data_IF_578763449292
#
_entry.id   IF_578763449292
#
_cell.length_a   1.000
_cell.length_b   1.000
_cell.length_c   1.000
_cell.angle_alpha   90.00
_cell.angle_beta   90.00
_cell.angle_gamma   90.00
#
_symmetry.space_group_name_H-M   'P 1'
#
loop_
_entity.id
_entity.type
_entity.pdbx_description
1 polymer ?
#
# COMPACT_ATOMS: atom_id res chain seq x y z
N UNK A 1 13.22 21.77 -14.15
CA UNK A 1 12.58 21.51 -15.86
C UNK A 1 10.75 20.94 -15.49
N UNK A 2 10.38 21.65 -16.39
CA UNK A 2 8.64 21.44 -16.34
C UNK A 2 8.70 19.94 -16.75
N UNK A 3 7.47 19.38 -15.85
CA UNK A 3 7.02 18.29 -16.25
C UNK A 3 7.05 18.01 -17.83
N UNK A 4 6.88 17.27 -18.30
CA UNK A 4 6.31 17.05 -19.84
C UNK A 4 4.91 16.02 -18.97
N UNK A 5 3.98 16.40 -19.61
CA UNK A 5 2.15 15.82 -19.08
C UNK A 5 1.98 15.47 -20.80
N UNK A 6 1.55 14.08 -20.52
CA UNK A 6 1.10 13.41 -21.97
C UNK A 6 -0.17 13.13 -21.51
N UNK A 7 -1.55 14.09 -21.45
CA UNK A 7 -3.09 13.44 -21.26
C UNK A 7 -3.70 13.35 -21.92
N UNK A 8 -3.66 12.77 -23.18
CA UNK A 8 -4.49 12.89 -24.21
C UNK A 8 -5.68 13.55 -24.91
N UNK A 9 -6.08 14.44 -23.59
CA UNK A 9 -7.62 14.99 -23.55
C UNK A 9 -8.44 14.49 -23.94
N UNK A 10 -8.26 14.94 -25.96
CA UNK A 10 -9.00 15.48 -26.57
C UNK A 10 -9.46 13.73 -26.57
N UNK A 11 -9.14 12.64 -26.82
CA UNK A 11 -9.54 11.74 -26.99
C UNK A 11 -10.45 11.29 -25.93
N UNK A 12 -10.69 11.63 -24.76
CA UNK A 12 -10.94 11.46 -23.87
C UNK A 12 -12.49 12.51 -24.32
N UNK A 13 -12.40 13.18 -24.28
CA UNK A 13 -13.56 14.26 -24.86
C UNK A 13 -14.44 13.67 -26.00
N UNK A 14 -13.23 13.09 -27.14
CA UNK A 14 -14.22 12.47 -28.39
C UNK A 14 -15.05 11.76 -28.22
N UNK A 15 -15.17 11.07 -27.15
CA UNK A 15 -16.05 9.70 -27.04
C UNK A 15 -17.19 10.10 -25.99
N UNK A 16 -17.35 11.80 -26.15
CA UNK A 16 -18.60 12.31 -24.98
C UNK A 16 -19.55 12.66 -26.15
N UNK A 17 -21.12 12.62 -25.90
CA UNK A 17 -21.69 13.25 -26.49
C UNK A 17 -21.79 15.57 -26.28
N UNK A 18 -21.89 15.52 -27.57
CA UNK A 18 -21.92 17.06 -28.31
C UNK A 18 -22.03 18.06 -27.05
N UNK A 19 -23.30 17.97 -26.52
CA UNK A 19 -23.82 18.57 -25.65
C UNK A 19 -22.99 18.56 -24.14
N UNK A 20 -22.31 17.53 -24.05
CA UNK A 20 -21.84 17.43 -22.82
C UNK A 20 -20.11 18.08 -22.91
N UNK A 21 -19.55 17.86 -24.26
CA UNK A 21 -18.23 17.69 -24.66
C UNK A 21 -18.00 19.07 -24.50
N UNK A 22 -18.86 20.08 -25.66
CA UNK A 22 -18.85 21.82 -25.54
C UNK A 22 -18.16 22.38 -24.51
N UNK A 23 -18.97 22.29 -23.75
CA UNK A 23 -18.87 23.32 -22.86
C UNK A 23 -17.46 23.01 -21.29
N UNK A 24 -17.03 21.73 -21.78
CA UNK A 24 -15.89 21.75 -21.37
C UNK A 24 -14.95 22.32 -22.38
N UNK A 25 -14.46 22.15 -23.24
CA UNK A 25 -13.93 23.22 -24.15
C UNK A 25 -13.85 24.45 -23.81
N UNK A 26 -15.09 25.13 -23.58
CA UNK A 26 -14.75 26.26 -23.11
C UNK A 26 -14.32 26.77 -21.70
N UNK A 27 -14.17 25.56 -20.75
CA UNK A 27 -13.14 25.87 -19.28
C UNK A 27 -11.84 26.47 -19.65
N UNK A 28 -11.16 27.59 -18.98
CA UNK A 28 -10.40 27.69 -19.22
C UNK A 28 -9.07 26.94 -18.60
N UNK A 29 -9.39 26.31 -17.80
CA UNK A 29 -8.92 25.49 -16.65
C UNK A 29 -8.95 23.77 -17.42
N UNK A 30 -9.70 23.38 -18.84
CA UNK A 30 -9.79 21.94 -18.97
C UNK A 30 -9.06 21.10 -18.86
N UNK A 31 -7.53 21.68 -18.99
CA UNK A 31 -6.32 20.64 -18.93
C UNK A 31 -6.22 20.11 -17.69
N UNK A 32 -6.91 21.02 -16.57
CA UNK A 32 -7.01 20.40 -15.16
C UNK A 32 -8.12 18.97 -14.65
N UNK A 33 -8.71 19.09 -15.98
CA UNK A 33 -9.94 18.03 -15.42
C UNK A 33 -9.47 16.28 -14.78
N UNK A 34 -10.44 16.42 -13.66
CA UNK A 34 -9.65 14.93 -13.27
C UNK A 34 -11.00 13.73 -13.89
N UNK A 35 -12.17 13.84 -13.75
CA UNK A 35 -13.18 12.61 -14.37
C UNK A 35 -13.87 13.34 -14.99
N UNK A 36 -15.36 12.97 -15.68
CA UNK A 36 -16.59 13.23 -15.92
C UNK A 36 -17.53 12.58 -15.71
N UNK A 37 -18.41 12.34 -14.79
CA UNK A 37 -19.59 12.00 -14.32
C UNK A 37 -20.88 11.61 -15.08
N UNK A 38 -21.54 10.84 -15.80
CA UNK A 38 -22.53 10.96 -16.36
C UNK A 38 -23.67 9.53 -15.88
N UNK A 39 -24.84 9.86 -15.13
CA UNK A 39 -25.58 9.35 -14.28
C UNK A 39 -26.71 9.32 -14.73
N UNK A 40 -27.55 8.07 -14.74
CA UNK A 40 -28.86 8.55 -15.83
C UNK A 40 -29.98 8.94 -15.01
N UNK A 41 -30.67 9.38 -15.78
CA UNK A 41 -32.08 11.28 -14.52
C UNK A 41 -31.35 11.88 -13.91
N UNK A 42 -29.63 12.14 -13.85
CA UNK A 42 -29.15 13.06 -13.42
C UNK A 42 -28.42 14.15 -14.26
N UNK A 43 -28.06 15.67 -13.89
CA UNK A 43 -27.24 16.56 -14.36
C UNK A 43 -25.83 15.71 -14.55
N UNK A 44 -24.92 16.14 -15.64
CA UNK A 44 -23.45 15.59 -16.25
C UNK A 44 -22.84 16.11 -15.62
N UNK A 45 -21.83 15.81 -14.66
CA UNK A 45 -20.89 16.82 -14.17
C UNK A 45 -19.35 16.44 -14.46
N UNK A 46 -18.21 17.29 -14.22
CA UNK A 46 -17.15 17.38 -14.45
C UNK A 46 -16.74 17.74 -13.31
N UNK A 47 -15.59 17.58 -12.73
CA UNK A 47 -14.69 17.08 -11.56
C UNK A 47 -13.38 17.69 -11.83
N UNK A 48 -12.90 18.91 -11.09
CA UNK A 48 -11.46 19.76 -10.81
C UNK A 48 -11.04 19.63 -10.06
N UNK A 49 -9.07 20.02 -9.47
CA UNK A 49 -9.14 19.60 -8.24
C UNK A 49 -9.43 20.43 -7.54
N UNK A 50 -10.34 21.67 -7.67
CA UNK A 50 -11.31 22.39 -6.15
C UNK A 50 -12.43 23.18 -6.75
N UNK A 51 -13.32 22.28 -7.69
CA UNK A 51 -14.21 22.97 -8.16
C UNK A 51 -14.75 21.36 -8.84
N UNK A 52 -16.59 21.68 -9.00
CA UNK A 52 -17.18 21.04 -9.35
C UNK A 52 -18.16 21.50 -10.00
N UNK A 53 -18.19 21.06 -11.84
CA UNK A 53 -18.84 21.93 -12.54
C UNK A 53 -20.28 20.69 -13.04
N UNK A 54 -21.19 21.29 -13.36
CA UNK A 54 -22.46 21.14 -14.13
C UNK A 54 -21.96 21.37 -15.71
N UNK A 55 -22.34 20.06 -16.60
CA UNK A 55 -21.89 20.64 -17.61
C UNK A 55 -23.22 21.19 -18.89
N UNK A 56 -24.44 20.53 -18.17
CA UNK A 56 -25.33 20.75 -19.04
C UNK A 56 -26.72 20.98 -17.90
N UNK A 57 -27.50 21.76 -18.31
CA UNK A 57 -28.96 21.51 -17.37
C UNK A 57 -29.93 20.12 -17.83
N UNK A 58 -29.46 19.89 -18.73
CA UNK A 58 -30.44 18.46 -19.24
C UNK A 58 -29.51 17.57 -18.24
N UNK A 59 -30.56 16.14 -18.29
CA UNK A 59 -30.12 15.54 -17.18
C UNK A 59 -29.91 14.04 -18.46
N UNK A 60 -28.85 13.70 -17.79
CA UNK A 60 -28.36 11.90 -19.16
C UNK A 60 -29.04 11.22 -19.21
N UNK A 61 -29.18 11.24 -20.50
CA UNK A 61 -30.11 10.04 -21.16
C UNK A 61 -29.79 8.26 -21.35
N UNK A 62 -30.16 7.54 -21.43
CA UNK A 62 -29.74 6.10 -21.72
C UNK A 62 -28.79 6.34 -23.36
N UNK A 63 -29.39 7.36 -24.02
CA UNK A 63 -29.11 7.43 -25.58
C UNK A 63 -27.33 8.00 -25.35
N UNK A 64 -26.59 9.03 -23.97
CA UNK A 64 -25.75 9.53 -23.94
C UNK A 64 -24.78 8.44 -23.33
N UNK A 65 -25.64 7.91 -22.34
CA UNK A 65 -24.51 6.25 -21.84
C UNK A 65 -24.07 5.95 -23.11
N UNK A 66 -24.82 5.26 -23.87
CA UNK A 66 -24.82 4.28 -25.09
C UNK A 66 -24.24 4.79 -26.49
N UNK A 67 -24.13 6.44 -26.21
CA UNK A 67 -23.36 6.54 -27.18
C UNK A 67 -21.65 6.82 -26.73
N UNK A 68 -21.18 6.81 -25.16
CA UNK A 68 -20.01 6.79 -25.00
C UNK A 68 -19.55 5.39 -25.07
N UNK A 69 -20.55 4.03 -24.47
CA UNK A 69 -20.48 3.03 -24.38
C UNK A 69 -19.73 1.93 -26.03
N UNK A 70 -20.70 2.64 -26.97
CA UNK A 70 -20.19 2.56 -28.63
C UNK A 70 -18.81 2.54 -28.45
N UNK A 71 -17.96 3.80 -28.27
CA UNK A 71 -16.97 4.35 -28.45
C UNK A 71 -15.75 3.74 -27.57
N UNK A 72 -15.85 2.97 -26.90
CA UNK A 72 -15.01 2.85 -25.94
C UNK A 72 -14.55 1.12 -26.26
N UNK A 73 -13.94 0.48 -25.96
CA UNK A 73 -13.12 -1.06 -25.68
C UNK A 73 -14.38 -1.76 -24.48
N UNK A 74 -14.08 -2.98 -24.60
CA UNK A 74 -15.57 -3.78 -23.85
C UNK A 74 -15.38 -4.02 -22.24
N UNK A 75 -15.87 -3.41 -21.45
CA UNK A 75 -15.82 -3.63 -20.27
C UNK A 75 -15.50 -4.85 -19.35
N UNK A 76 -14.35 -5.04 -18.96
CA UNK A 76 -13.82 -6.40 -17.81
C UNK A 76 -14.67 -6.59 -17.00
N UNK A 77 -14.24 -7.52 -16.58
CA UNK A 77 -15.31 -8.13 -15.17
C UNK A 77 -15.32 -7.25 -13.51
N UNK A 78 -14.00 -6.10 -13.70
CA UNK A 78 -14.12 -5.04 -13.02
C UNK A 78 -14.87 -3.81 -13.09
N UNK A 79 -15.59 -3.87 -14.62
CA UNK A 79 -16.70 -3.20 -14.57
C UNK A 79 -15.77 -1.59 -15.46
N UNK A 80 -14.59 -2.10 -15.69
CA UNK A 80 -13.52 -0.88 -16.42
C UNK A 80 -13.52 -0.95 -18.23
N UNK A 81 -12.91 -0.05 -18.69
CA UNK A 81 -12.63 0.05 -19.97
C UNK A 81 -11.63 0.89 -20.40
N UNK A 82 -11.51 1.35 -21.28
CA UNK A 82 -10.15 2.15 -21.87
C UNK A 82 -10.54 2.16 -23.14
N UNK A 83 -10.15 3.59 -23.81
CA UNK A 83 -9.82 3.94 -24.68
C UNK A 83 -8.19 3.43 -25.66
N UNK A 84 -8.07 3.23 -26.39
CA UNK A 84 -6.91 2.84 -27.06
C UNK A 84 -5.10 3.93 -27.01
N UNK A 85 -4.58 3.75 -26.92
CA UNK A 85 -3.20 4.40 -26.81
C UNK A 85 -3.69 5.47 -25.18
N UNK A 86 -4.52 5.55 -24.87
CA UNK A 86 -4.80 6.25 -23.92
C UNK A 86 -4.77 6.01 -22.21
N UNK A 87 -4.19 6.76 -21.40
CA UNK A 87 -4.56 6.26 -19.76
C UNK A 87 -5.70 6.67 -18.95
N UNK A 88 -6.58 7.06 -19.65
CA UNK A 88 -7.91 7.01 -19.66
C UNK A 88 -8.60 6.31 -19.56
N UNK A 89 -9.41 5.83 -17.98
CA UNK A 89 -10.08 4.72 -17.28
C UNK A 89 -11.34 5.33 -17.38
N UNK A 90 -12.40 4.55 -17.72
CA UNK A 90 -14.15 4.69 -17.84
C UNK A 90 -14.68 3.24 -17.12
N UNK A 91 -15.10 3.82 -16.08
CA UNK A 91 -16.34 3.03 -14.72
C UNK A 91 -17.32 2.65 -14.95
N UNK A 92 -18.03 1.68 -15.00
CA UNK A 92 -19.21 1.72 -15.10
C UNK A 92 -20.80 1.36 -13.88
N UNK A 93 -21.40 1.89 -13.63
CA UNK A 93 -22.39 1.53 -12.38
C UNK A 93 -23.06 0.64 -13.30
N UNK A 94 -23.43 -0.26 -12.51
CA UNK A 94 -24.85 -1.25 -13.49
C UNK A 94 -25.98 -1.49 -12.46
N UNK A 95 -27.19 -1.22 -13.28
CA UNK A 95 -28.20 -2.12 -12.09
C UNK A 95 -28.69 -3.31 -12.04
N UNK A 96 -29.68 -3.51 -11.12
CA UNK A 96 -29.56 -5.29 -11.15
C UNK A 96 -29.82 -5.70 -12.26
N UNK A 97 -30.09 -5.70 -13.23
CA UNK A 97 -30.19 -6.61 -14.73
C UNK A 97 -28.85 -6.36 -14.97
N UNK A 98 -28.08 -5.78 -14.95
CA UNK A 98 -26.76 -5.82 -15.49
C UNK A 98 -26.69 -4.73 -16.69
N UNK A 99 -27.52 -3.66 -16.71
CA UNK A 99 -27.66 -2.44 -17.54
C UNK A 99 -26.71 -1.55 -17.04
N UNK A 100 -25.82 -0.79 -17.99
CA UNK A 100 -25.18 0.27 -17.66
C UNK A 100 -26.49 1.78 -17.12
N UNK A 101 -26.27 1.95 -16.23
CA UNK A 101 -26.94 3.30 -15.70
C UNK A 101 -26.37 4.54 -14.70
N UNK A 102 -24.60 4.26 -14.72
CA UNK A 102 -23.36 5.53 -14.95
C UNK A 102 -22.54 4.63 -15.68
N UNK A 103 -21.28 6.19 -15.80
CA UNK A 103 -19.92 5.69 -16.35
C UNK A 103 -18.98 7.44 -15.21
N UNK A 104 -18.07 6.90 -15.25
CA UNK A 104 -16.95 7.90 -14.73
C UNK A 104 -15.77 7.74 -15.42
N UNK A 105 -15.56 8.77 -16.29
CA UNK A 105 -14.59 8.85 -17.34
C UNK A 105 -13.45 9.62 -17.03
N UNK A 106 -12.50 9.01 -16.17
CA UNK A 106 -11.15 9.45 -15.55
C UNK A 106 -10.79 10.04 -16.67
N UNK A 107 -9.51 11.31 -16.29
CA UNK A 107 -8.39 11.47 -17.34
C UNK A 107 -6.95 10.63 -16.44
N UNK A 108 -6.44 9.89 -17.23
CA UNK A 108 -5.10 9.29 -17.10
C UNK A 108 -4.05 10.17 -17.50
N UNK A 109 -2.88 10.55 -16.90
CA UNK A 109 -1.98 11.26 -17.54
C UNK A 109 -0.80 10.71 -17.33
N UNK A 110 0.10 10.70 -18.07
CA UNK A 110 1.52 10.72 -18.39
C UNK A 110 2.87 11.10 -17.51
N UNK A 111 3.57 11.17 -16.85
CA UNK A 111 4.08 12.33 -16.25
C UNK A 111 5.62 11.98 -16.21
N UNK A 112 6.58 12.08 -16.80
CA UNK A 112 8.12 11.88 -17.24
C UNK A 112 9.08 12.96 -16.08
N UNK A 113 10.65 12.22 -15.99
CA UNK A 113 11.00 12.40 -14.97
C UNK A 113 11.55 12.26 -13.58
N UNK A 114 10.52 11.45 -13.19
CA UNK A 114 10.92 10.90 -11.85
C UNK A 114 11.46 10.06 -11.49
N UNK A 115 11.82 8.65 -12.73
CA UNK A 115 12.78 7.63 -13.14
C UNK A 115 14.00 8.34 -12.65
N UNK A 116 14.66 9.62 -12.76
CA UNK A 116 15.71 9.99 -12.76
C UNK A 116 16.80 9.85 -11.45
N UNK A 117 15.84 9.80 -10.06
CA UNK A 117 16.04 9.18 -8.69
C UNK A 117 16.32 7.73 -8.48
N UNK A 118 16.32 7.17 -9.45
CA UNK A 118 16.43 5.84 -9.78
C UNK A 118 17.20 5.14 -10.88
N UNK A 119 17.07 6.03 -11.90
CA UNK A 119 17.88 5.01 -12.80
C UNK A 119 19.03 4.70 -12.77
N UNK A 120 19.99 5.01 -12.32
CA UNK A 120 21.02 4.21 -11.64
C UNK A 120 21.39 2.84 -11.31
N UNK A 121 19.52 2.55 -10.21
CA UNK A 121 19.41 1.27 -10.06
C UNK A 121 18.49 0.83 -10.95
N UNK A 122 17.78 1.06 -11.48
CA UNK A 122 17.38 0.23 -12.99
C UNK A 122 18.35 -0.54 -14.09
N UNK A 123 18.98 0.68 -14.00
CA UNK A 123 20.50 -0.12 -15.07
C UNK A 123 21.25 -0.78 -14.69
N UNK A 124 21.46 -0.59 -13.49
CA UNK A 124 22.23 -1.55 -12.58
C UNK A 124 22.07 -3.10 -12.52
N UNK A 125 20.85 -3.59 -13.19
CA UNK A 125 20.62 -4.99 -13.50
C UNK A 125 20.08 -5.74 -12.42
N UNK A 126 20.46 -5.44 -10.89
CA UNK A 126 19.58 -5.72 -9.62
C UNK A 126 18.19 -5.49 -10.10
N UNK A 127 17.34 -6.42 -9.15
CA UNK A 127 15.85 -6.40 -9.07
C UNK A 127 15.66 -5.42 -8.57
N UNK A 128 14.46 -4.27 -8.72
CA UNK A 128 13.92 -3.08 -7.51
C UNK A 128 12.77 -3.30 -7.06
N UNK A 129 12.80 -3.33 -5.83
CA UNK A 129 11.29 -3.00 -5.24
C UNK A 129 10.79 -1.85 -4.73
N UNK A 130 9.24 -1.09 -5.68
CA UNK A 130 9.31 0.38 -4.95
C UNK A 130 8.18 -0.23 -3.98
N UNK A 131 8.48 0.75 -3.18
CA UNK A 131 6.76 0.96 -1.80
C UNK A 131 6.62 2.00 -1.41
N UNK A 132 5.38 2.24 -0.90
CA UNK A 132 4.87 3.73 -0.85
C UNK A 132 3.44 3.89 -1.08
N UNK A 133 2.81 5.35 -0.38
CA UNK A 133 1.38 5.28 -0.08
C UNK A 133 0.73 5.02 -1.36
N UNK A 134 -0.77 4.70 -1.33
CA UNK A 134 -1.69 4.56 -2.70
C UNK A 134 -1.70 5.93 -3.33
N UNK A 135 -1.93 6.28 -4.71
CA UNK A 135 -1.76 7.57 -5.06
C UNK A 135 0.00 8.24 -5.00
N UNK A 136 0.47 7.80 -4.44
CA UNK A 136 1.72 8.82 -4.50
C UNK A 136 2.98 8.38 -5.61
N UNK A 137 2.42 7.91 -6.57
CA UNK A 137 2.83 7.41 -8.15
C UNK A 137 4.05 6.39 -8.20
N UNK A 138 3.26 5.51 -7.72
CA UNK A 138 4.41 3.79 -7.63
C UNK A 138 4.01 3.84 -9.26
N UNK A 139 2.79 3.34 -9.64
CA UNK A 139 2.86 3.60 -11.22
C UNK A 139 3.03 4.03 -12.34
N UNK A 140 3.10 5.27 -11.92
CA UNK A 140 4.09 6.18 -12.99
C UNK A 140 5.26 6.16 -13.23
N UNK A 141 6.26 5.97 -11.79
CA UNK A 141 7.31 5.64 -12.28
C UNK A 141 7.33 4.12 -12.39
N UNK A 142 6.90 3.25 -12.30
CA UNK A 142 6.87 2.10 -13.43
C UNK A 142 6.68 2.10 -14.81
N UNK A 143 5.87 3.02 -14.84
CA UNK A 143 5.73 3.37 -16.94
C UNK A 143 6.77 4.21 -16.88
N UNK A 144 7.31 4.98 -16.52
CA UNK A 144 8.70 5.53 -16.66
C UNK A 144 9.87 4.35 -16.87
N UNK A 145 10.02 3.95 -15.91
CA UNK A 145 10.77 2.46 -15.76
C UNK A 145 11.00 1.69 -17.16
N UNK A 146 9.78 1.75 -17.36
CA UNK A 146 9.15 0.37 -18.72
C UNK A 146 10.13 1.22 -19.87
N UNK A 147 9.80 2.74 -19.92
CA UNK A 147 9.81 3.02 -21.42
C UNK A 147 11.75 3.30 -21.10
N UNK A 148 12.41 3.87 -19.83
CA UNK A 148 13.64 3.49 -20.24
C UNK A 148 14.68 2.67 -20.25
N UNK A 149 14.14 1.72 -19.62
CA UNK A 149 14.89 0.42 -19.76
C UNK A 149 14.66 -0.46 -21.36
N UNK A 150 13.69 -0.14 -21.83
CA UNK A 150 13.13 -0.40 -23.84
C UNK A 150 13.84 0.45 -24.26
N UNK A 151 13.65 1.61 -24.49
CA UNK A 151 13.96 2.78 -25.02
C UNK A 151 15.37 3.58 -24.76
N UNK A 152 15.81 3.62 -23.81
CA UNK A 152 16.84 4.01 -23.71
C UNK A 152 18.32 3.15 -23.19
N UNK A 153 17.94 2.10 -22.49
CA UNK A 153 18.48 0.97 -22.30
C UNK A 153 18.64 -0.37 -23.17
N UNK A 154 17.68 -0.14 -24.05
CA UNK A 154 17.23 -1.21 -25.33
C UNK A 154 16.89 -3.07 -24.71
N UNK A 155 16.69 -2.70 -23.44
CA UNK A 155 16.11 -4.26 -22.90
C UNK A 155 14.91 -4.79 -23.56
N UNK A 156 14.68 -6.29 -23.23
CA UNK A 156 13.49 -7.00 -23.75
C UNK A 156 12.74 -6.74 -22.74
N UNK A 157 11.67 -5.67 -22.65
CA UNK A 157 11.24 -5.41 -21.07
C UNK A 157 9.55 -6.05 -21.59
N UNK A 158 8.65 -6.73 -20.62
CA UNK A 158 7.52 -7.33 -20.64
C UNK A 158 6.64 -6.40 -19.20
N UNK A 159 6.03 -5.75 -19.78
CA UNK A 159 4.65 -5.15 -18.51
C UNK A 159 3.78 -6.28 -18.68
N UNK A 160 3.93 -6.53 -16.97
CA UNK A 160 2.18 -7.74 -16.61
C UNK A 160 1.27 -6.61 -15.88
N UNK A 161 0.63 -6.59 -16.85
CA UNK A 161 -0.45 -5.03 -16.23
C UNK A 161 -1.40 -5.71 -15.81
N UNK A 162 -2.23 -6.40 -14.43
CA UNK A 162 -3.27 -6.53 -13.65
C UNK A 162 -3.95 -5.69 -13.54
N UNK A 163 -3.62 -4.15 -13.08
CA UNK A 163 -4.70 -3.39 -13.25
C UNK A 163 -5.35 -2.31 -14.31
N UNK A 164 -4.23 -2.68 -15.32
CA UNK A 164 -4.03 -1.71 -16.63
C UNK A 164 -3.67 -0.17 -15.91
N UNK A 165 -3.27 -0.21 -15.29
CA UNK A 165 -2.71 1.06 -14.54
C UNK A 165 -1.55 1.51 -14.89
N UNK A 166 -0.78 0.33 -15.64
CA UNK A 166 0.80 0.87 -16.50
C UNK A 166 0.54 1.48 -17.61
N UNK A 167 0.10 0.89 -18.59
CA UNK A 167 -0.31 0.71 -19.96
C UNK A 167 -1.63 0.93 -20.64
N UNK A 168 -2.83 1.27 -19.85
CA UNK A 168 -4.02 1.81 -19.81
C UNK A 168 -5.08 0.02 -20.43
N UNK A 169 -5.98 0.58 -20.10
CA UNK A 169 -7.20 -0.39 -20.20
C UNK A 169 -7.55 -1.15 -21.55
N UNK A 170 -6.96 0.30 -22.58
CA UNK A 170 -7.49 -0.40 -24.28
C UNK A 170 -6.46 -1.45 -24.68
N UNK A 171 -6.97 -1.95 -25.57
CA UNK A 171 -5.81 -3.42 -25.88
C UNK A 171 -4.72 -2.79 -26.78
N UNK A 172 -4.72 -1.66 -27.38
CA UNK A 172 -3.43 -0.79 -27.33
C UNK A 172 -2.67 -0.47 -26.48
N UNK A 173 -1.64 -0.56 -26.09
CA UNK A 173 -0.89 0.02 -24.80
C UNK A 173 -0.51 1.60 -25.25
N UNK A 174 -0.51 2.10 -23.83
CA UNK A 174 -0.22 3.75 -23.92
C UNK A 174 0.86 3.86 -24.73
N UNK A 175 1.73 4.88 -25.25
CA UNK A 175 3.24 4.64 -26.10
C UNK A 175 4.39 5.55 -24.56
N UNK A 176 3.82 5.84 -23.49
CA UNK A 176 4.47 6.07 -22.83
C UNK A 176 5.44 4.96 -21.62
N UNK A 177 4.74 3.31 -21.86
CA UNK A 177 6.16 2.16 -22.22
C UNK A 177 6.82 2.15 -22.78
N UNK A 178 6.79 2.87 -23.98
CA UNK A 178 7.94 2.95 -24.50
C UNK A 178 7.71 1.87 -25.95
N UNK A 179 8.80 0.75 -26.23
CA UNK A 179 8.99 -0.38 -26.86
C UNK A 179 8.62 -1.53 -25.65
N UNK A 180 8.41 -1.52 -24.87
CA UNK A 180 8.07 -2.64 -23.73
C UNK A 180 6.80 -3.54 -24.55
N UNK A 181 6.51 -4.40 -24.23
CA UNK A 181 5.38 -5.77 -24.26
C UNK A 181 4.93 -5.54 -23.08
N UNK A 182 3.40 -5.12 -23.53
CA UNK A 182 2.36 -5.45 -22.09
C UNK A 182 1.56 -6.89 -22.40
N UNK A 183 1.74 -7.60 -21.40
CA UNK A 183 0.52 -8.96 -20.98
C UNK A 183 -0.39 -8.52 -20.39
N UNK A 184 -1.50 -8.28 -20.61
CA UNK A 184 -3.05 -7.98 -19.63
C UNK A 184 -2.86 -9.25 -19.23
N UNK A 185 -3.09 -9.31 -17.69
CA UNK A 185 -4.31 -10.43 -16.57
C UNK A 185 -5.60 -10.35 -16.79
N UNK A 186 -6.10 -11.31 -17.31
CA UNK A 186 -7.68 -11.69 -17.49
C UNK A 186 -8.25 -11.75 -15.96
N UNK A 187 -7.64 -12.07 -14.78
CA UNK A 187 -8.16 -11.88 -13.61
C UNK A 187 -7.05 -11.90 -12.60
N UNK A 188 -7.34 -10.81 -11.75
CA UNK A 188 -6.08 -10.61 -10.74
C UNK A 188 -5.60 -12.15 -10.13
N UNK A 189 -6.67 -13.06 -10.13
CA UNK A 189 -6.05 -13.95 -9.42
C UNK A 189 -5.06 -15.22 -10.40
N UNK A 190 -4.68 -14.67 -11.76
CA UNK A 190 -4.27 -15.39 -12.62
C UNK A 190 -2.88 -14.61 -13.09
N UNK A 191 -2.60 -13.70 -12.09
CA UNK A 191 -1.22 -13.10 -12.37
C UNK A 191 0.21 -13.73 -12.00
N UNK A 192 -0.20 -14.62 -11.13
CA UNK A 192 1.78 -14.91 -10.83
C UNK A 192 1.60 -16.19 -12.34
N UNK A 193 0.75 -17.21 -12.94
CA UNK A 193 0.73 -17.64 -14.15
C UNK A 193 1.47 -16.90 -15.14
N UNK A 194 0.69 -15.54 -15.32
CA UNK A 194 1.50 -14.93 -16.71
C UNK A 194 2.44 -14.47 -16.47
N UNK A 195 2.92 -14.39 -15.36
CA UNK A 195 4.21 -13.71 -14.64
C UNK A 195 5.06 -15.09 -15.12
N UNK A 196 4.76 -16.48 -15.16
CA UNK A 196 5.64 -17.63 -15.56
C UNK A 196 5.78 -17.54 -17.28
N UNK A 197 4.60 -17.23 -17.14
CA UNK A 197 4.17 -17.57 -18.87
C UNK A 197 5.14 -16.49 -19.90
N UNK A 198 5.34 -15.04 -18.54
CA UNK A 198 6.26 -13.79 -19.86
C UNK A 198 7.19 -14.59 -20.09
N UNK A 199 8.37 -15.29 -18.76
CA UNK A 199 9.45 -15.87 -18.66
C UNK A 199 9.45 -17.07 -19.87
N UNK A 200 8.62 -17.96 -19.77
CA UNK A 200 8.45 -18.92 -20.85
C UNK A 200 8.66 -19.07 -22.24
N UNK A 201 7.47 -17.76 -22.84
CA UNK A 201 7.23 -17.85 -24.02
C UNK A 201 7.76 -16.55 -24.41
N UNK A 202 8.44 -16.08 -24.02
CA UNK A 202 9.24 -14.22 -24.56
C UNK A 202 9.94 -14.47 -24.12
N UNK A 203 11.09 -15.00 -23.27
CA UNK A 203 12.35 -14.15 -23.18
C UNK A 203 12.76 -12.67 -22.53
N UNK A 204 12.30 -12.74 -22.08
CA UNK A 204 12.43 -10.91 -21.56
C UNK A 204 13.82 -10.78 -20.28
N UNK A 205 14.01 -9.61 -20.78
CA UNK A 205 15.50 -9.04 -19.17
C UNK A 205 14.74 -8.74 -18.66
N UNK A 206 13.58 -8.18 -18.43
CA UNK A 206 13.13 -7.58 -17.41
C UNK A 206 11.80 -7.52 -17.57
N UNK A 207 11.17 -7.90 -16.54
CA UNK A 207 9.68 -7.79 -16.07
C UNK A 207 9.26 -6.67 -15.37
N UNK A 208 8.60 -5.97 -15.28
CA UNK A 208 8.03 -4.85 -14.98
C UNK A 208 6.32 -5.52 -14.40
N UNK A 209 6.09 -5.87 -13.03
CA UNK A 209 4.90 -5.96 -12.70
C UNK A 209 4.50 -4.71 -11.46
N UNK A 210 3.02 -4.44 -11.57
CA UNK A 210 1.95 -3.44 -11.21
C UNK A 210 2.08 -3.80 -9.64
N UNK A 211 1.72 -4.51 -9.23
CA UNK A 211 1.90 -4.80 -7.87
C UNK A 211 1.99 -6.11 -7.09
N UNK A 212 2.73 -6.94 -6.53
CA UNK A 212 2.91 -8.44 -5.73
C UNK A 212 2.12 -7.92 -4.19
N UNK A 213 1.06 -8.66 -4.47
CA UNK A 213 -0.04 -9.01 -2.98
C UNK A 213 -0.47 -10.13 -2.68
N UNK A 214 -0.04 -11.18 -3.16
CA UNK A 214 0.07 -12.37 -2.90
C UNK A 214 1.51 -13.36 -2.69
N UNK A 215 0.82 -14.30 -1.76
CA UNK A 215 2.25 -15.57 -1.69
C UNK A 215 2.42 -16.62 -3.22
N UNK A 216 1.57 -16.52 -3.96
CA UNK A 216 2.06 -17.17 -5.06
C UNK A 216 2.54 -16.23 -6.29
N UNK A 217 2.50 -14.82 -6.41
CA UNK A 217 3.41 -13.68 -6.73
C UNK A 217 4.68 -14.08 -6.19
N UNK A 218 4.41 -13.95 -5.34
CA UNK A 218 5.87 -13.64 -4.27
C UNK A 218 7.08 -15.16 -4.70
N UNK A 219 6.31 -16.12 -4.73
CA UNK A 219 7.02 -17.03 -5.38
C UNK A 219 6.97 -17.14 -6.78
N UNK A 220 6.53 -16.79 -7.64
CA UNK A 220 6.95 -16.47 -8.91
C UNK A 220 7.67 -15.60 -9.10
N UNK A 221 7.81 -14.39 -8.86
CA UNK A 221 8.83 -13.46 -8.12
C UNK A 221 10.42 -14.01 -8.13
N UNK A 222 10.07 -14.93 -6.84
CA UNK A 222 11.38 -15.55 -6.66
C UNK A 222 12.27 -16.53 -8.11
N UNK A 223 10.87 -17.02 -8.23
CA UNK A 223 11.08 -18.42 -10.08
C UNK A 223 12.19 -17.78 -10.82
N UNK A 224 11.48 -16.34 -10.80
CA UNK A 224 12.07 -15.28 -12.43
C UNK A 224 13.71 -14.73 -11.61
N UNK A 225 13.17 -14.44 -10.53
CA UNK A 225 14.92 -13.83 -10.04
C UNK A 225 15.82 -15.13 -10.44
N UNK A 226 15.67 -15.94 -9.69
CA UNK A 226 16.30 -17.40 -9.80
C UNK A 226 16.57 -17.28 -10.89
N UNK A 227 15.97 -17.55 -12.42
CA UNK A 227 16.23 -17.61 -13.67
C UNK A 227 17.34 -16.19 -14.28
N UNK A 228 17.59 -15.32 -12.98
CA UNK A 228 18.74 -14.15 -13.92
C UNK A 228 17.34 -13.29 -14.57
N UNK A 229 16.11 -13.09 -14.60
CA UNK A 229 15.87 -11.96 -15.17
C UNK A 229 15.13 -10.71 -13.74
N UNK A 230 15.58 -9.78 -14.67
CA UNK A 230 15.36 -8.52 -13.42
C UNK A 230 14.25 -8.36 -13.32
N UNK A 231 13.66 -8.07 -12.07
CA UNK A 231 12.45 -7.68 -12.00
C UNK A 231 12.07 -5.71 -11.36
N UNK A 232 11.16 -5.08 -11.43
CA UNK A 232 10.72 -4.47 -11.25
C UNK A 232 9.62 -4.22 -10.71
N UNK A 233 9.00 -4.07 -9.47
CA UNK A 233 7.79 -4.22 -9.05
C UNK A 233 7.29 -3.28 -8.11
N UNK A 234 6.17 -3.61 -8.09
CA UNK A 234 5.37 -2.76 -6.44
C UNK A 234 5.06 -3.88 -5.51
N UNK A 235 4.72 -3.69 -4.39
CA UNK A 235 4.01 -4.63 -3.17
C UNK A 235 3.66 -3.39 -2.44
N UNK A 236 2.33 -4.31 -1.98
CA UNK A 236 1.67 -3.47 -0.92
C UNK A 236 2.40 -3.16 0.80
N UNK A 237 2.96 -2.21 0.93
CA UNK A 237 3.91 -1.36 1.86
C UNK A 237 4.09 -0.11 1.91
N UNK A 238 4.78 0.73 2.72
CA UNK A 238 5.07 2.08 2.61
C UNK A 238 6.28 1.89 2.87
N UNK A 239 7.00 0.79 3.73
CA UNK A 239 8.24 1.15 4.06
C UNK A 239 9.01 -0.62 4.17
N UNK A 240 10.25 -0.51 4.09
CA UNK A 240 10.70 -2.11 4.17
C UNK A 240 10.41 -2.92 5.74
N UNK A 241 9.89 -1.79 6.49
CA UNK A 241 9.67 -2.58 7.71
C UNK A 241 8.31 -2.79 7.69
N UNK A 242 7.32 -2.54 7.05
CA UNK A 242 6.00 -2.97 6.60
C UNK A 242 6.22 -4.37 5.87
N UNK A 243 7.15 -4.20 4.85
CA UNK A 243 7.64 -5.40 4.06
C UNK A 243 7.73 -6.81 5.15
N UNK A 244 8.68 -6.35 6.25
CA UNK A 244 9.34 -7.11 6.93
C UNK A 244 8.32 -8.09 7.86
N UNK A 245 7.14 -7.26 8.45
CA UNK A 245 6.23 -7.51 8.77
C UNK A 245 5.05 -8.56 8.68
N UNK A 246 5.20 -8.53 6.80
CA UNK A 246 4.25 -8.76 5.98
C UNK A 246 4.51 -10.20 5.80
N UNK A 247 3.93 -11.41 6.42
CA UNK A 247 3.94 -12.40 6.46
C UNK A 247 3.93 -13.83 5.33
N UNK A 248 2.49 -12.89 4.40
CA UNK A 248 2.59 -12.94 3.21
C UNK A 248 4.07 -12.61 1.72
N UNK A 249 4.49 -11.53 2.15
CA UNK A 249 5.63 -10.95 0.81
C UNK A 249 6.32 -10.49 1.94
N UNK A 250 6.99 -10.89 2.97
CA UNK A 250 8.70 -11.07 3.17
C UNK A 250 9.09 -11.94 2.58
N UNK A 251 8.97 -13.13 1.97
CA UNK A 251 9.78 -13.63 1.01
C UNK A 251 10.15 -13.11 -0.27
N UNK A 252 9.82 -11.67 -0.41
CA UNK A 252 10.03 -10.73 -1.31
C UNK A 252 11.75 -10.52 -0.75
N UNK A 253 11.73 -10.12 0.35
CA UNK A 253 13.11 -9.47 1.30
C UNK A 253 14.05 -10.98 1.74
N UNK A 254 13.93 -12.30 1.04
CA UNK A 254 14.25 -13.60 1.58
C UNK A 254 13.45 -14.16 2.45
N UNK A 255 12.71 -13.98 3.11
CA UNK A 255 11.69 -15.09 4.16
C UNK A 255 12.51 -14.34 5.16
N UNK A 256 11.53 -14.54 6.22
CA UNK A 256 11.82 -14.76 7.86
C UNK A 256 11.56 -15.72 8.76
N UNK A 257 12.41 -16.15 9.50
CA UNK A 257 12.12 -17.35 10.23
C UNK A 257 12.83 -17.18 11.59
N UNK A 258 12.25 -17.89 12.70
CA UNK A 258 12.68 -18.17 14.20
C UNK A 258 14.06 -18.88 13.99
N UNK A 259 15.26 -18.76 14.68
CA UNK A 259 16.18 -19.59 15.10
C UNK A 259 16.32 -19.71 16.66
N UNK A 260 16.70 -20.91 16.68
CA UNK A 260 17.14 -21.26 17.88
C UNK A 260 18.39 -21.59 18.11
N UNK A 261 19.62 -20.76 18.53
CA UNK A 261 20.39 -20.73 19.08
C UNK A 261 21.07 -21.35 19.93
N UNK A 262 22.27 -22.43 20.16
CA UNK A 262 22.74 -22.79 21.12
C UNK A 262 23.16 -22.36 22.37
N UNK A 263 23.29 -22.10 23.80
CA UNK A 263 23.70 -21.48 24.82
C UNK A 263 25.17 -20.97 24.78
N UNK A 264 26.28 -21.39 23.63
CA UNK A 264 27.27 -20.69 23.78
C UNK A 264 27.61 -19.80 22.92
N UNK A 265 26.56 -19.64 21.18
CA UNK A 265 25.95 -18.73 20.83
C UNK A 265 25.60 -17.61 20.60
N UNK A 266 24.78 -18.17 21.72
CA UNK A 266 23.63 -17.09 22.43
C UNK A 266 24.15 -15.83 22.88
N UNK A 267 25.50 -16.92 24.11
CA UNK A 267 25.78 -15.96 24.59
C UNK A 267 27.29 -14.92 23.94
N UNK A 268 28.16 -15.20 22.86
CA UNK A 268 28.72 -14.99 21.96
C UNK A 268 28.19 -13.77 21.16
N UNK A 269 27.06 -14.03 20.88
CA UNK A 269 26.09 -13.00 20.05
C UNK A 269 25.81 -11.90 20.77
N UNK A 270 25.83 -11.86 22.57
CA UNK A 270 25.20 -11.24 23.31
C UNK A 270 23.44 -10.98 22.91
N UNK A 271 22.49 -12.03 22.82
CA UNK A 271 21.28 -12.41 22.33
C UNK A 271 20.95 -13.06 23.47
N UNK A 272 19.11 -13.22 23.09
CA UNK A 272 18.50 -14.48 23.26
C UNK A 272 18.51 -15.52 22.64
N UNK A 273 18.39 -16.92 22.79
CA UNK A 273 18.25 -17.88 22.29
C UNK A 273 17.26 -18.11 20.95
N UNK A 274 16.30 -17.24 21.00
CA UNK A 274 15.62 -17.15 19.81
C UNK A 274 15.93 -15.83 18.81
N UNK A 275 16.28 -15.77 17.80
CA UNK A 275 16.91 -14.92 16.97
C UNK A 275 16.03 -14.94 15.62
N UNK A 276 15.64 -13.61 15.38
CA UNK A 276 14.93 -13.64 13.93
C UNK A 276 16.10 -13.41 12.87
N UNK A 277 16.31 -14.92 11.84
CA UNK A 277 17.42 -14.82 10.72
C UNK A 277 16.37 -14.47 9.44
N UNK A 278 16.90 -13.85 8.58
CA UNK A 278 16.18 -15.00 6.85
C UNK A 278 16.51 -15.90 6.36
N UNK A 279 15.59 -16.28 5.57
CA UNK A 279 15.51 -17.98 5.24
C UNK A 279 16.57 -18.35 3.93
N UNK A 280 16.47 -17.08 3.19
CA UNK A 280 16.80 -16.91 2.04
C UNK A 280 17.59 -15.66 1.59
N UNK A 281 18.39 -15.56 0.10
CA UNK A 281 18.83 -14.63 -0.23
C UNK A 281 17.38 -13.72 -0.73
N UNK A 282 16.97 -12.65 -0.90
CA UNK A 282 16.20 -11.68 -1.10
C UNK A 282 15.88 -11.51 -2.77
N UNK A 283 14.73 -11.60 -2.92
CA UNK A 283 14.10 -11.75 -4.78
C UNK A 283 14.18 -10.04 -5.43
N UNK A 284 14.46 -9.15 -4.28
CA UNK A 284 15.08 -7.86 -4.78
C UNK A 284 16.23 -7.48 -4.04
N UNK A 285 16.94 -7.08 -4.90
CA UNK A 285 18.60 -6.88 -4.49
C UNK A 285 17.87 -5.15 -3.68
N UNK A 286 17.10 -4.16 -4.08
CA UNK A 286 16.91 -2.87 -4.05
C UNK A 286 15.82 -2.76 -3.69
N UNK A 287 15.45 -2.03 -2.44
CA UNK A 287 14.00 -1.64 -2.19
C UNK A 287 14.09 0.34 -2.40
N UNK A 288 12.90 0.68 -2.72
CA UNK A 288 12.89 2.37 -2.97
C UNK A 288 11.57 2.49 -2.30
N UNK A 289 11.81 3.36 -1.53
CA UNK A 289 10.55 4.27 -0.71
C UNK A 289 10.17 5.17 -1.18
N UNK A 290 8.88 5.31 -2.07
CA UNK A 290 8.62 6.50 -2.77
C UNK A 290 8.15 7.68 -1.20
N UNK A 291 8.45 8.72 -0.63
CA UNK A 291 8.08 9.58 0.10
C UNK A 291 7.10 10.52 -0.42
N UNK A 292 7.64 11.15 -1.63
CA UNK A 292 6.81 11.82 -2.37
C UNK A 292 7.51 12.03 -4.22
N UNK A 293 6.42 12.84 -4.57
CA UNK A 293 7.07 12.92 -6.43
C UNK A 293 8.54 13.30 -6.30
N UNK A 294 8.91 13.83 -5.66
CA UNK A 294 10.44 14.21 -5.80
C UNK A 294 11.36 14.09 -4.58
N UNK A 295 11.06 12.70 -3.95
CA UNK A 295 12.06 12.40 -2.93
C UNK A 295 11.83 10.65 -2.48
N UNK A 296 12.58 9.96 -2.87
CA UNK A 296 12.71 8.42 -2.62
C UNK A 296 13.96 8.34 -1.25
N UNK A 297 13.48 7.19 -0.53
CA UNK A 297 14.49 6.65 0.48
C UNK A 297 14.98 5.39 -0.42
N UNK A 298 16.55 5.11 -0.55
CA UNK A 298 16.75 3.82 -1.23
C UNK A 298 17.56 2.72 -0.03
N UNK A 299 17.11 1.83 -0.13
CA UNK A 299 18.00 1.07 0.42
C UNK A 299 18.76 -0.12 -0.79
N UNK A 300 20.06 0.31 -1.02
CA UNK A 300 20.99 -0.04 -2.33
C UNK A 300 21.33 -1.64 -1.85
N UNK A 301 21.20 -2.35 -0.48
CA UNK A 301 21.31 -3.55 -0.18
C UNK A 301 20.40 -4.26 0.98
N UNK A 302 19.56 -4.84 0.18
CA UNK A 302 18.33 -5.20 0.80
C UNK A 302 18.91 -6.47 1.74
N UNK A 303 19.85 -6.92 1.67
CA UNK A 303 20.21 -8.20 2.54
C UNK A 303 20.86 -7.29 4.04
N UNK A 304 21.74 -6.23 3.80
CA UNK A 304 22.21 -5.39 4.74
C UNK A 304 21.43 -4.94 4.93
N UNK A 305 20.16 -4.35 5.02
CA UNK A 305 19.46 -3.74 5.58
C UNK A 305 17.95 -4.69 6.18
N UNK A 306 17.64 -5.66 5.76
CA UNK A 306 16.98 -6.45 6.35
C UNK A 306 17.89 -7.42 7.74
N UNK A 307 19.25 -7.35 7.72
CA UNK A 307 19.54 -8.23 8.56
C UNK A 307 19.94 -6.80 9.30
N UNK A 308 19.87 -5.92 9.02
CA UNK A 308 20.41 -4.69 10.47
C UNK A 308 18.81 -4.78 11.38
N UNK A 309 18.03 -4.66 10.69
CA UNK A 309 16.49 -4.51 10.90
C UNK A 309 16.14 -5.80 12.31
N UNK A 310 16.51 -6.65 11.04
CA UNK A 310 15.86 -8.27 12.10
C UNK A 310 17.15 -8.04 14.01
N UNK A 311 18.08 -7.70 13.72
CA UNK A 311 19.39 -6.84 14.65
C UNK A 311 18.70 -5.77 15.65
N UNK A 312 17.75 -5.43 15.27
CA UNK A 312 17.61 -4.02 15.95
C UNK A 312 18.57 -3.16 15.58
N UNK A 313 19.06 -2.54 14.46
CA UNK A 313 19.66 -1.71 14.20
C UNK A 313 19.28 -1.06 12.74
N UNK A 314 19.71 0.71 12.87
CA UNK A 314 18.74 1.04 11.87
C UNK A 314 19.78 0.94 10.27
N UNK A 315 19.30 0.36 9.55
CA UNK A 315 19.34 0.26 8.27
C UNK A 315 20.14 1.21 7.62
N UNK A 316 21.23 0.92 6.55
CA UNK A 316 21.35 1.92 5.94
C UNK A 316 21.30 2.31 5.14
N UNK A 317 20.60 3.28 4.46
CA UNK A 317 19.42 3.90 3.44
C UNK A 317 20.12 5.56 2.90
N UNK A 318 19.83 5.40 1.65
CA UNK A 318 20.10 6.93 0.95
C UNK A 318 18.71 7.43 0.40
N UNK A 319 19.27 9.22 0.79
CA UNK A 319 18.20 9.89 0.45
C UNK A 319 18.40 10.56 -0.75
N UNK A 320 17.33 10.15 -1.59
CA UNK A 320 17.60 11.42 -2.94
C UNK A 320 16.35 12.19 -3.17
N UNK A 321 16.47 12.84 -4.17
CA UNK A 321 15.74 14.27 -3.79
C UNK A 321 15.87 14.91 -5.15
N UNK A 322 14.90 15.46 -5.60
CA UNK A 322 15.35 16.76 -7.58
C UNK A 322 14.76 17.73 -6.66
N UNK A 323 16.06 18.92 -6.78
CA UNK A 323 16.42 20.16 -6.60
C UNK A 323 15.16 20.61 -7.65
N UNK A 324 15.04 22.36 -7.68
CA UNK A 324 14.50 23.02 -8.33
C UNK A 324 14.72 22.75 -9.70
N UNK A 325 16.59 22.60 -9.68
CA UNK A 325 16.91 22.76 -11.09
C UNK A 325 16.62 21.55 -11.75
N UNK A 326 15.95 20.49 -11.61
CA UNK A 326 15.62 18.91 -11.78
C UNK A 326 16.93 18.46 -11.64
N UNK A 327 17.86 18.18 -11.21
CA UNK A 327 19.30 17.49 -10.76
C UNK A 327 19.02 16.66 -9.18
N UNK A 328 19.83 15.40 -9.30
CA UNK A 328 19.12 14.81 -8.03
C UNK A 328 20.33 14.71 -7.44
N UNK A 329 19.95 15.02 -6.20
CA UNK A 329 21.08 14.89 -4.55
C UNK A 329 20.76 13.98 -4.08
N UNK A 330 21.46 13.27 -3.29
CA UNK A 330 21.81 12.27 -2.73
C UNK A 330 22.59 12.18 -1.27
N UNK A 331 22.18 11.94 -0.52
CA UNK A 331 22.81 12.08 1.16
C UNK A 331 22.24 10.66 1.75
N UNK A 332 23.78 9.94 1.96
CA UNK A 332 23.97 8.66 2.78
C UNK A 332 23.13 9.27 4.23
N UNK A 333 22.29 8.45 4.82
CA UNK A 333 21.55 8.67 5.64
C UNK A 333 21.80 7.26 6.34
N UNK A 334 22.41 7.09 7.65
CA UNK A 334 21.91 6.22 8.64
C UNK A 334 20.41 6.36 8.89
N UNK A 335 20.04 5.71 8.36
CA UNK A 335 18.00 5.99 8.79
C UNK A 335 17.93 5.69 10.34
N UNK A 336 17.97 7.00 10.94
CA UNK A 336 16.90 6.54 12.11
C UNK A 336 15.54 5.91 11.79
N UNK A 337 15.48 4.37 11.90
CA UNK A 337 14.46 3.69 11.38
C UNK A 337 13.67 4.88 11.96
N UNK A 338 12.69 5.46 10.69
CA UNK A 338 11.68 6.29 10.89
C UNK A 338 10.60 5.72 11.15
N UNK A 339 10.46 4.52 11.81
CA UNK A 339 9.33 4.61 12.45
C UNK A 339 8.51 5.55 13.58
N UNK A 340 9.37 6.43 13.85
CA UNK A 340 9.36 8.04 13.74
C UNK A 340 8.31 8.43 12.61
N UNK A 341 7.41 8.08 12.18
CA UNK A 341 6.34 8.31 11.74
C UNK A 341 6.03 9.70 12.37
N UNK A 342 6.78 10.58 12.22
CA UNK A 342 6.47 12.19 12.84
C UNK A 342 5.58 11.87 13.86
N UNK A 343 5.96 11.50 15.02
CA UNK A 343 5.73 12.34 16.50
C UNK A 343 6.84 13.00 16.12
N UNK A 344 6.00 14.34 15.88
CA UNK A 344 6.53 15.30 16.65
C UNK A 344 6.47 15.17 17.82
N UNK A 345 7.21 14.75 18.33
CA UNK A 345 6.97 14.36 19.74
C UNK A 345 6.14 15.48 20.66
N UNK A 346 4.91 14.84 21.01
CA UNK A 346 4.10 15.74 21.82
C UNK A 346 4.75 16.39 22.99
N UNK A 347 4.78 17.26 22.91
CA UNK A 347 5.68 17.82 24.09
C UNK A 347 4.90 17.09 25.58
N UNK A 348 5.87 16.74 25.91
CA UNK A 348 5.94 15.63 27.29
C UNK A 348 4.65 15.95 27.82
N UNK A 349 3.88 15.62 27.08
CA UNK A 349 2.08 16.25 28.08
C UNK A 349 1.70 14.82 28.85
N UNK A 350 2.28 15.36 30.21
CA UNK A 350 1.47 14.44 31.38
C UNK A 350 0.09 14.01 30.76
N UNK A 351 -0.67 12.98 30.42
CA UNK A 351 -2.23 12.74 29.68
C UNK A 351 -2.37 12.67 30.84
N UNK A 352 -3.99 13.54 31.17
CA UNK A 352 -4.57 14.05 32.33
C UNK A 352 -5.88 12.83 32.03
N UNK A 353 -6.35 11.73 32.95
CA UNK A 353 -7.37 11.27 32.94
C UNK A 353 -8.31 11.82 33.90
N UNK A 354 -9.85 11.28 33.39
CA UNK A 354 -10.76 11.32 34.37
C UNK A 354 -11.32 9.95 34.60
N UNK A 355 -11.47 9.34 35.82
CA UNK A 355 -11.58 8.43 35.96
C UNK A 355 -13.20 7.64 36.46
N UNK A 356 -13.87 6.88 36.13
CA UNK A 356 -15.28 7.30 36.19
C UNK A 356 -15.35 5.18 36.60
N UNK A 357 -15.14 4.94 37.70
CA UNK A 357 -15.71 3.19 38.39
C UNK A 357 -14.49 2.69 37.97
N UNK A 358 -12.92 3.33 37.96
CA UNK A 358 -11.86 2.72 37.44
C UNK A 358 -11.17 3.57 39.25
N UNK A 359 -10.17 1.92 39.67
CA UNK A 359 -9.00 2.53 40.93
C UNK A 359 -8.53 3.86 40.75
N UNK A 360 -8.51 4.02 41.30
CA UNK A 360 -6.85 5.68 41.05
C UNK A 360 -5.60 5.14 41.39
N UNK A 361 -5.91 4.53 43.38
CA UNK A 361 -4.74 4.26 43.61
C UNK A 361 -3.89 3.19 43.07
N UNK A 362 -4.45 1.94 42.18
CA UNK A 362 -3.96 1.54 41.18
C UNK A 362 -3.65 1.67 40.28
N UNK A 363 -4.01 2.65 39.44
CA UNK A 363 -3.72 3.32 38.34
C UNK A 363 -2.42 3.63 38.35
N UNK A 364 -2.41 4.89 39.38
CA UNK A 364 -1.41 5.59 39.81
C UNK A 364 0.18 4.50 40.58
N UNK A 365 -0.22 3.48 41.07
CA UNK A 365 0.65 2.35 41.28
C UNK A 365 1.49 2.10 39.71
N UNK A 366 0.02 1.44 38.79
CA UNK A 366 0.54 0.97 38.16
C UNK A 366 1.58 1.99 36.69
N UNK A 367 1.11 3.11 37.02
CA UNK A 367 2.08 3.61 36.03
C UNK A 367 3.16 4.26 37.00
N UNK A 368 3.56 4.09 38.00
CA UNK A 368 4.73 4.70 38.91
C UNK A 368 5.86 3.36 38.29
N UNK A 369 4.85 1.75 38.58
CA UNK A 369 5.87 0.58 37.89
C UNK A 369 6.78 0.68 36.67
N UNK A 370 5.67 0.97 35.80
CA UNK A 370 5.81 1.49 34.18
C UNK A 370 6.69 2.79 33.93
N UNK A 371 7.18 3.55 35.14
CA UNK A 371 7.80 5.08 34.77
C UNK A 371 7.00 5.61 33.61
N UNK A 372 5.68 6.32 34.14
CA UNK A 372 4.78 6.78 33.40
C UNK A 372 4.56 7.67 33.86
N UNK A 373 4.24 9.14 33.83
CA UNK A 373 3.89 10.27 34.30
C UNK A 373 2.30 10.44 33.90
N UNK A 374 1.35 10.28 34.53
CA UNK A 374 -0.15 10.64 34.47
C UNK A 374 -0.71 11.69 35.27
N UNK A 375 -1.46 12.57 35.28
CA UNK A 375 -2.21 13.00 36.11
C UNK A 375 -3.71 12.81 35.82
N UNK A 376 -4.25 12.32 37.52
CA UNK A 376 -5.55 12.52 38.01
C UNK A 376 -6.65 13.53 37.73
N UNK A 377 -7.26 14.16 37.09
CA UNK A 377 -8.34 15.47 36.76
C UNK A 377 -9.27 14.69 37.31
N UNK A 378 -10.11 15.65 38.27
CA UNK A 378 -11.76 15.75 38.66
C UNK A 378 -12.31 16.33 37.72
N UNK A 379 -12.35 17.18 37.13
CA UNK A 379 -13.09 18.33 35.79
C UNK A 379 -12.98 16.87 34.34
N UNK A 380 -14.02 17.05 33.71
CA UNK A 380 -14.47 16.17 32.59
C UNK A 380 -14.17 16.65 31.49
N UNK A 381 -13.76 18.37 31.49
CA UNK A 381 -13.49 19.00 30.41
C UNK A 381 -11.71 19.38 30.31
N UNK A 382 -10.92 19.08 31.41
CA UNK A 382 -9.68 19.25 31.26
C UNK A 382 -8.96 17.43 31.64
N UNK A 383 -9.49 17.00 31.52
CA UNK A 383 -9.72 15.33 30.42
C UNK A 383 -9.01 15.25 28.82
N UNK A 384 -7.76 14.25 29.18
CA UNK A 384 -7.47 13.74 27.94
C UNK A 384 -7.66 12.68 27.32
N UNK A 385 -8.15 11.84 28.66
CA UNK A 385 -8.79 10.58 28.51
C UNK A 385 -9.74 10.05 29.61
N UNK A 386 -10.98 9.98 29.18
CA UNK A 386 -12.11 9.02 29.89
C UNK A 386 -11.50 7.39 30.29
N UNK A 387 -11.32 7.28 31.20
CA UNK A 387 -10.95 5.67 31.66
C UNK A 387 -12.32 5.07 32.44
N UNK A 388 -13.30 4.24 32.43
CA UNK A 388 -13.87 3.84 33.25
C UNK A 388 -14.04 1.96 32.95
N UNK A 389 -14.71 1.42 33.37
CA UNK A 389 -14.83 -0.28 33.37
C UNK A 389 -16.40 -0.50 32.80
N UNK A 390 -16.11 -1.69 32.25
CA UNK A 390 -17.26 -2.54 31.15
C UNK A 390 -18.89 -1.96 31.81
N UNK A 391 -18.65 -2.07 32.80
CA UNK A 391 -20.34 -2.28 34.45
C UNK A 391 -20.70 -0.91 33.96
N UNK A 392 -19.99 0.29 33.82
CA UNK A 392 -20.14 1.10 34.14
C UNK A 392 -20.44 1.66 32.14
N UNK A 393 -19.97 1.59 31.32
CA UNK A 393 -20.26 1.59 29.84
C UNK A 393 -21.38 1.29 29.69
N UNK A 394 -21.82 -0.27 30.45
CA UNK A 394 -22.84 -0.57 29.52
C UNK A 394 -24.40 0.41 29.98
N UNK A 395 -24.10 0.73 31.19
CA UNK A 395 -25.27 1.68 32.15
C UNK A 395 -25.41 3.03 31.06
N UNK A 396 -24.58 2.80 30.44
CA UNK A 396 -24.42 4.61 29.47
C UNK A 396 -24.66 6.05 30.95
N UNK A 397 -24.18 6.09 31.86
CA UNK A 397 -24.29 7.27 32.63
C UNK A 397 -23.90 8.77 32.13
N UNK A 398 -24.87 9.56 32.78
CA UNK A 398 -24.64 10.85 32.18
C UNK A 398 -22.95 11.22 31.73
N UNK A 399 -21.85 11.04 32.83
CA UNK A 399 -21.12 11.41 33.23
C UNK A 399 -20.02 10.84 31.49
N UNK A 400 -20.89 9.40 31.20
CA UNK A 400 -19.88 9.02 29.85
C UNK A 400 -21.16 9.53 28.48
N UNK A 401 -21.84 9.99 28.49
CA UNK A 401 -22.56 10.83 27.54
C UNK A 401 -21.98 12.69 27.31
N UNK A 402 -21.55 12.79 28.58
CA UNK A 402 -20.62 14.17 28.33
C UNK A 402 -19.33 13.93 28.03
N UNK A 403 -19.02 12.74 28.13
CA UNK A 403 -17.45 12.52 27.77
C UNK A 403 -17.31 12.22 26.02
N UNK A 404 -18.77 11.77 25.19
CA UNK A 404 -19.03 11.32 24.09
C UNK A 404 -19.46 12.78 23.24
N UNK A 405 -19.90 13.77 24.23
CA UNK A 405 -20.47 14.71 23.47
C UNK A 405 -19.02 16.19 23.63
N UNK A 406 -18.65 15.92 24.45
CA UNK A 406 -16.92 16.61 24.38
C UNK A 406 -16.40 15.91 23.78
N UNK A 407 -15.99 14.61 22.76
CA UNK A 407 -15.10 14.62 21.89
C UNK A 407 -14.04 13.57 22.45
N UNK A 408 -14.15 13.47 23.89
CA UNK A 408 -13.07 12.60 24.63
C UNK A 408 -12.74 11.19 24.49
N UNK A 409 -11.57 10.72 24.55
CA UNK A 409 -11.58 9.27 24.40
C UNK A 409 -12.28 8.58 25.38
N UNK A 410 -12.75 7.64 25.40
CA UNK A 410 -13.19 6.38 26.01
C UNK A 410 -12.59 5.33 26.51
N UNK A 411 -11.64 4.88 27.05
CA UNK A 411 -10.91 3.31 27.36
C UNK A 411 -11.92 2.80 28.15
N UNK A 412 -11.75 1.24 27.87
CA UNK A 412 -13.12 0.68 28.75
C UNK A 412 -12.34 -0.55 29.06
N UNK A 413 -11.82 -0.43 30.15
CA UNK A 413 -11.21 -1.86 31.01
C UNK A 413 -12.60 -3.25 31.18
N UNK A 414 -11.60 -4.07 30.82
CA UNK A 414 -12.77 -5.17 31.26
C UNK A 414 -13.19 -5.87 32.31
N UNK A 415 -11.82 -5.46 33.27
CA UNK A 415 -11.81 -5.22 35.13
C UNK A 415 -10.89 -4.67 35.35
N UNK A 416 -11.69 -4.15 36.77
CA UNK A 416 -10.60 -2.73 37.97
C UNK A 416 -9.36 -3.59 38.07
N UNK A 417 -8.38 -4.34 37.54
CA UNK A 417 -7.27 -4.64 38.31
C UNK A 417 -5.90 -4.59 37.30
N UNK A 418 -4.57 -4.60 37.93
CA UNK A 418 -3.48 -4.01 37.70
C UNK A 418 -3.13 -4.28 36.28
N UNK A 419 -3.11 -5.70 35.61
CA UNK A 419 -3.43 -6.37 33.84
C UNK A 419 -3.37 -5.46 33.19
N UNK A 420 -4.92 -4.79 33.30
CA UNK A 420 -5.73 -4.74 32.24
C UNK A 420 -5.36 -2.79 32.23
N UNK A 421 -5.18 -2.60 33.92
CA UNK A 421 -4.37 -1.07 33.59
C UNK A 421 -3.33 -1.04 33.38
N UNK A 422 -1.91 -1.82 33.34
CA UNK A 422 -1.13 -1.63 32.56
C UNK A 422 -1.14 -2.07 31.25
N UNK A 423 -1.93 -2.74 30.56
CA UNK A 423 -2.50 -3.10 29.30
C UNK A 423 -3.04 -1.91 28.52
N UNK A 424 -3.68 -1.04 29.37
CA UNK A 424 -4.26 0.27 28.71
C UNK A 424 -3.42 1.46 28.90
N UNK A 425 -2.36 1.55 29.88
CA UNK A 425 -1.16 2.30 29.76
C UNK A 425 -0.25 1.92 28.89
N UNK A 426 0.23 0.79 28.68
CA UNK A 426 1.04 0.65 27.31
C UNK A 426 0.53 0.56 25.78
N UNK A 427 -1.19 0.75 25.47
CA UNK A 427 -1.57 1.30 24.37
C UNK A 427 -1.54 2.58 24.60
N UNK A 428 -1.44 3.28 25.48
CA UNK A 428 -1.20 4.78 25.66
C UNK A 428 -0.21 5.65 25.51
N UNK A 429 0.64 4.69 26.18
CA UNK A 429 2.39 5.24 26.03
C UNK A 429 3.01 4.07 25.74
N UNK A 430 3.52 4.47 24.25
CA UNK A 430 4.19 3.19 23.58
C UNK A 430 5.37 2.87 24.45
N UNK A 431 5.73 1.57 24.38
CA UNK A 431 7.44 1.89 24.83
C UNK A 431 8.54 2.15 24.12
N UNK A 432 9.36 1.93 24.40
CA UNK A 432 10.59 2.16 23.31
C UNK A 432 10.71 1.05 22.42
N UNK A 433 10.20 1.26 21.27
CA UNK A 433 9.97 0.36 20.15
C UNK A 433 11.19 -0.99 20.26
N UNK A 434 12.40 -0.59 20.15
CA UNK A 434 13.20 -2.00 20.23
C UNK A 434 13.04 -3.25 20.64
N UNK A 435 12.63 -3.05 21.92
CA UNK A 435 12.01 -4.43 22.72
C UNK A 435 10.63 -5.01 22.01
N UNK A 436 9.56 -3.69 21.69
CA UNK A 436 8.39 -4.49 21.16
C UNK A 436 8.19 -4.67 20.18
N UNK A 437 9.33 -4.15 19.45
CA UNK A 437 9.14 -4.96 18.04
C UNK A 437 9.75 -6.33 17.27
N UNK A 438 10.62 -6.64 18.04
CA UNK A 438 11.20 -8.02 18.16
C UNK A 438 10.05 -8.74 18.77
N UNK A 439 9.64 -8.70 20.35
CA UNK A 439 8.14 -9.57 20.90
C UNK A 439 7.26 -9.36 20.05
N UNK A 440 6.91 -8.51 19.45
CA UNK A 440 5.55 -8.54 18.14
C UNK A 440 6.30 -9.58 17.45
N UNK A 441 6.86 -9.15 17.02
CA UNK A 441 7.36 -10.42 15.62
C UNK A 441 7.32 -11.82 15.95
N UNK A 442 8.25 -12.00 16.95
CA UNK A 442 8.60 -13.74 17.59
C UNK A 442 7.05 -13.61 17.84
N UNK A 443 5.63 -13.14 18.46
CA UNK A 443 4.45 -13.56 18.82
C UNK A 443 3.86 -13.82 17.51
N UNK A 444 3.79 -12.97 16.07
CA UNK A 444 3.09 -13.59 14.93
C UNK A 444 3.82 -14.57 14.59
N UNK A 445 5.27 -14.69 14.86
CA UNK A 445 5.23 -16.21 13.85
C UNK A 445 5.36 -17.43 15.03
N UNK A 446 5.27 -16.99 16.28
CA UNK A 446 5.05 -18.35 17.26
C UNK A 446 3.25 -19.23 16.76
N UNK A 447 2.53 -17.81 16.79
CA UNK A 447 1.55 -18.08 16.62
C UNK A 447 0.98 -18.83 15.45
N UNK A 448 1.43 -19.05 14.75
CA UNK A 448 1.56 -20.42 12.94
C UNK A 448 1.73 -21.55 13.57
N UNK A 449 2.58 -21.68 14.76
CA UNK A 449 2.91 -23.60 15.09
C UNK A 449 1.53 -24.25 14.92
N UNK A 450 0.39 -23.48 15.88
CA UNK A 450 -0.55 -24.59 16.72
C UNK A 450 -2.05 -24.61 14.98
N UNK A 451 -1.70 -24.20 14.31
CA UNK A 451 -2.74 -24.11 13.43
C UNK A 451 -2.55 -25.54 12.15
N UNK A 452 -1.39 -26.18 12.42
CA UNK A 452 -1.02 -26.61 11.00
C UNK A 452 -0.50 -28.58 11.73
N UNK A 453 -1.63 -28.65 13.10
CA UNK A 453 -1.35 -30.67 13.24
C UNK A 453 -2.80 -31.05 13.62
N UNK A 454 -3.50 -31.01 13.06
CA UNK A 454 -5.02 -31.48 12.50
C UNK A 454 -4.44 -32.88 11.50
N UNK A 455 -3.86 -33.93 12.24
CA UNK A 455 -3.87 -35.37 11.61
C UNK A 455 -4.91 -36.15 12.15
N UNK A 456 -5.73 -35.66 10.89
CA UNK A 456 -7.01 -37.06 10.58
C UNK A 456 -6.16 -37.98 9.14
N UNK A 457 -5.78 -38.76 10.22
CA UNK A 457 -6.02 -40.10 9.88
C UNK A 457 -6.91 -40.57 9.05
N UNK A 458 -7.03 -41.23 7.78
CA UNK A 458 -7.90 -41.55 6.51
C UNK A 458 -7.57 -43.23 6.61
N UNK A 459 -8.72 -43.79 7.60
CA UNK A 459 -8.61 -45.26 7.16
C UNK A 459 -9.62 -45.99 6.47
N UNK A 460 -9.40 -46.55 5.79
CA UNK A 460 -10.23 -47.23 4.61
C UNK A 460 -10.53 -48.46 4.85
N UNK A 461 -12.45 -48.50 5.09
CA UNK A 461 -12.94 -50.23 4.74
C UNK A 461 -14.01 -50.30 6.01
N UNK A 462 -14.85 -50.29 5.63
CA UNK A 462 -15.94 -50.89 6.51
C UNK A 462 -17.54 -51.08 5.91
N UNK A 463 -17.67 -52.19 5.33
CA UNK A 463 -18.89 -52.41 4.57
C UNK A 463 -19.99 -52.36 4.89
N UNK A 464 -20.95 -51.84 3.61
CA UNK A 464 -22.41 -52.25 3.46
C UNK A 464 -23.49 -53.37 4.41
N UNK A 465 -24.43 -53.27 5.17
CA UNK A 465 -25.44 -54.12 5.31
C UNK A 465 -26.71 -53.00 5.50
N UNK A 466 -27.13 -53.61 4.20
CA UNK A 466 -28.76 -52.77 4.49
C UNK A 466 -29.41 -53.54 5.29
N UNK A 467 -30.47 -53.02 5.95
CA UNK A 467 -31.81 -53.29 5.87
C UNK A 467 -32.73 -51.52 6.10
#
# INVERSE_FOLDING_TARGET
MRKVVTDDLDALLDILPLHIREPLYQQPDHSELIEVVLDLGRLPEARFPHRELVLNSSEVSQADIDYVVSRIGEFTGDNRAGINHTLHRISAIRNRHGEIIGLTCRVGRAVFGTVKMIQDLIESGKSVLLLGRPGIGKTTMLREVARVLADDSKKRVIVIDTSNEIAGDGDIPHPAIGHSRRMQVATPTEQHAVMIEAVENHMPEVIIIDEIGTELEAKAARTIAERGVQLVGTAHGNTLENLIMNPTLSDLIGGIQTVTLGDEEARRRHTQKSVLERKAPPTFGVVVEIVDYYKVTVHPDVTEAVDAVLYGHPPKAEVRWMDADGEVKREAVTSPITWEAREEKPPEKTLRFYLFGANRSRLEQVAKEGRKELKVVADLRQADIFLTTRSYYRRKPQKIRDAEALGIPIYVLKSNNATQMRQCLDALYPRDFQSTYVHHLQRLLAGRRDSGSGNQRWEPGGKRKSR
#
